data_IF_601359090329
#
_entry.id   IF_601359090329
#
_cell.length_a   1.000
_cell.length_b   1.000
_cell.length_c   1.000
_cell.angle_alpha   90.00
_cell.angle_beta   90.00
_cell.angle_gamma   90.00
#
_symmetry.space_group_name_H-M   'P 1'
#
loop_
_entity.id
_entity.type
_entity.pdbx_description
1 polymer ?
#
# COMPACT_ATOMS: atom_id res chain seq x y z
N UNK A 1 -18.60 -5.12 11.38
CA UNK A 1 -18.16 -6.28 10.37
C UNK A 1 -17.85 -5.59 8.90
N UNK A 2 -19.13 -5.06 8.39
CA UNK A 2 -19.40 -4.60 6.87
C UNK A 2 -18.28 -3.45 6.72
N UNK A 3 -18.05 -2.77 8.15
CA UNK A 3 -16.99 -1.45 8.07
C UNK A 3 -15.27 -1.93 7.72
N UNK A 4 -15.15 -3.26 8.02
CA UNK A 4 -13.66 -3.73 7.92
C UNK A 4 -13.96 -4.18 6.83
N UNK A 5 -15.03 -4.35 5.75
CA UNK A 5 -14.98 -5.02 4.45
C UNK A 5 -14.77 -3.83 3.65
N UNK A 6 -14.63 -2.76 4.16
CA UNK A 6 -15.24 -1.44 3.10
C UNK A 6 -13.71 -0.27 3.34
N UNK A 7 -12.34 -0.79 4.54
CA UNK A 7 -12.00 -0.70 4.46
C UNK A 7 -10.95 -1.42 3.78
N UNK A 8 -10.65 -2.47 3.69
CA UNK A 8 -10.07 -3.66 2.95
C UNK A 8 -10.15 -3.10 1.82
N UNK A 9 -11.73 -3.16 1.12
CA UNK A 9 -11.56 -2.71 -0.33
C UNK A 9 -11.47 -1.21 -1.02
N UNK A 10 -11.35 -0.49 0.40
CA UNK A 10 -10.59 1.00 -0.38
C UNK A 10 -8.74 0.32 -0.16
N UNK A 11 -8.12 -0.41 0.16
CA UNK A 11 -6.70 -0.39 0.49
C UNK A 11 -6.77 -1.43 -0.74
N UNK A 12 -7.06 -1.69 -0.88
CA UNK A 12 -7.31 -3.25 -2.68
C UNK A 12 -7.53 -2.77 -3.90
N UNK A 13 -8.50 -1.23 -3.60
CA UNK A 13 -8.81 -0.45 -4.80
C UNK A 13 -7.48 0.30 -5.08
N UNK A 14 -7.18 0.64 -4.04
CA UNK A 14 -6.27 1.49 -4.42
C UNK A 14 -5.34 0.81 -4.86
N UNK A 15 -4.51 -0.03 -4.58
CA UNK A 15 -3.56 -0.89 -5.34
C UNK A 15 -3.82 -1.02 -6.54
N UNK A 16 -4.91 -2.36 -6.58
CA UNK A 16 -5.11 -2.83 -7.56
C UNK A 16 -4.82 -1.26 -9.11
N UNK A 17 -5.63 -0.10 -8.64
CA UNK A 17 -5.49 0.51 -9.54
C UNK A 17 -4.12 1.91 -9.88
N UNK A 18 -3.20 1.68 -8.81
CA UNK A 18 -1.89 2.07 -8.62
C UNK A 18 -1.28 1.34 -9.37
N UNK A 19 -0.75 0.22 -8.69
CA UNK A 19 0.03 -0.86 -10.05
C UNK A 19 0.24 -0.94 -11.09
N UNK A 20 -0.72 -1.06 -12.22
CA UNK A 20 -0.91 -0.79 -13.53
C UNK A 20 -0.01 0.25 -14.09
N UNK A 21 -0.62 1.37 -13.35
CA UNK A 21 -0.11 2.63 -13.87
C UNK A 21 1.23 2.74 -13.16
N UNK A 22 1.74 2.69 -12.08
CA UNK A 22 3.30 2.57 -11.61
C UNK A 22 3.95 1.99 -12.12
N UNK A 23 3.92 0.55 -12.58
CA UNK A 23 4.83 -0.53 -13.45
C UNK A 23 5.38 0.48 -14.63
N UNK A 24 4.83 0.85 -15.80
CA UNK A 24 5.44 1.76 -17.09
C UNK A 24 6.00 3.32 -16.30
N UNK A 25 5.65 3.97 -15.31
CA UNK A 25 6.28 4.98 -15.00
C UNK A 25 7.75 4.24 -14.38
N UNK A 26 7.84 3.10 -13.36
CA UNK A 26 8.76 2.75 -13.04
C UNK A 26 9.84 2.33 -13.74
N UNK A 27 9.53 0.95 -15.21
CA UNK A 27 10.13 0.93 -16.17
C UNK A 27 10.90 1.87 -16.83
N UNK A 28 9.66 3.63 -17.56
CA UNK A 28 10.53 4.43 -18.28
C UNK A 28 11.61 5.23 -17.63
N UNK A 29 11.79 5.47 -16.32
CA UNK A 29 12.51 5.57 -14.92
C UNK A 29 14.11 4.61 -15.21
N UNK A 30 14.01 3.77 -15.56
CA UNK A 30 14.92 2.67 -15.77
C UNK A 30 15.16 2.01 -14.48
N UNK A 31 14.33 1.57 -13.61
CA UNK A 31 14.15 0.71 -12.49
C UNK A 31 13.42 -0.31 -12.53
N UNK A 32 14.47 -1.64 -13.89
CA UNK A 32 13.99 -2.45 -13.95
C UNK A 32 14.80 -3.84 -13.51
N UNK A 33 14.39 -4.93 -12.64
CA UNK A 33 15.30 -5.58 -12.47
C UNK A 33 15.51 -6.77 -13.49
N UNK A 34 16.34 -8.20 -13.24
CA UNK A 34 15.64 -9.16 -14.03
C UNK A 34 15.28 -10.00 -13.52
N UNK A 35 14.21 -10.91 -14.09
CA UNK A 35 13.75 -12.24 -13.15
C UNK A 35 14.94 -13.34 -13.14
N UNK A 36 15.50 -13.18 -12.20
CA UNK A 36 16.50 -14.05 -12.48
C UNK A 36 15.97 -15.69 -11.99
N UNK A 37 14.61 -15.73 -12.05
CA UNK A 37 14.29 -17.06 -11.99
C UNK A 37 13.14 -17.90 -13.62
N UNK A 38 13.13 -17.05 -14.16
CA UNK A 38 12.90 -17.16 -15.74
C UNK A 38 14.27 -17.30 -16.90
N UNK A 39 13.96 -17.99 -17.63
CA UNK A 39 15.27 -18.30 -18.33
C UNK A 39 15.43 -17.07 -19.48
N UNK A 40 14.44 -16.69 -19.87
CA UNK A 40 14.22 -15.19 -20.31
C UNK A 40 15.00 -14.22 -19.52
N UNK A 41 15.16 -13.93 -18.53
CA UNK A 41 15.74 -12.53 -17.51
C UNK A 41 15.08 -11.66 -17.75
N UNK A 42 13.41 -11.88 -17.65
CA UNK A 42 12.89 -10.56 -18.45
C UNK A 42 12.32 -9.90 -17.71
N UNK A 43 12.56 -8.65 -17.88
CA UNK A 43 12.66 -7.07 -17.23
C UNK A 43 11.60 -7.06 -16.38
N UNK A 44 11.79 -6.91 -15.26
CA UNK A 44 10.92 -6.42 -14.15
C UNK A 44 10.61 -5.34 -13.30
N UNK A 45 9.42 -4.55 -13.50
CA UNK A 45 9.66 -3.20 -11.96
C UNK A 45 10.15 -3.76 -10.99
N UNK A 46 10.93 -3.19 -10.00
CA UNK A 46 11.86 -3.33 -9.06
C UNK A 46 10.54 -2.93 -7.70
N UNK A 47 10.12 -1.23 -7.44
CA UNK A 47 9.94 -0.80 -7.06
C UNK A 47 8.24 -1.02 -6.58
N UNK A 48 8.04 -2.03 -6.52
CA UNK A 48 6.90 -2.68 -6.56
C UNK A 48 6.02 -2.18 -5.08
N UNK A 49 7.12 -2.35 -4.01
CA UNK A 49 6.59 -1.70 -2.86
C UNK A 49 5.95 -0.31 -2.38
N UNK A 50 6.30 0.35 -3.69
CA UNK A 50 5.57 1.53 -2.82
C UNK A 50 4.06 1.67 -3.43
N UNK A 51 3.98 1.23 -4.61
CA UNK A 51 1.86 1.15 -4.62
C UNK A 51 1.00 0.25 -3.66
N UNK A 52 1.58 -0.70 -3.24
CA UNK A 52 1.52 -1.39 -1.53
C UNK A 52 1.03 -0.53 -0.55
N UNK A 53 2.70 0.66 -0.40
CA UNK A 53 2.57 1.16 0.64
C UNK A 53 1.27 2.48 0.92
N UNK A 54 1.45 3.19 -0.04
CA UNK A 54 0.12 3.77 -0.75
C UNK A 54 -1.26 3.09 -0.35
N UNK A 55 -0.95 2.13 -0.64
CA UNK A 55 -2.85 0.97 -0.32
C UNK A 55 -3.04 1.23 1.12
N UNK A 56 -1.85 0.55 1.62
CA UNK A 56 -2.03 0.81 2.99
C UNK A 56 -2.17 1.97 3.86
N UNK A 57 -1.12 2.89 3.58
CA UNK A 57 -1.91 4.75 4.46
C UNK A 57 -3.45 4.73 3.72
N UNK A 58 -3.98 4.54 2.63
CA UNK A 58 -4.85 4.84 2.17
C UNK A 58 -6.50 4.30 3.13
N UNK A 59 -6.23 2.75 3.12
CA UNK A 59 -6.55 2.26 4.19
C UNK A 59 -6.68 2.61 5.82
N UNK A 60 -5.30 2.72 5.74
CA UNK A 60 -5.31 3.07 7.74
C UNK A 60 -6.20 4.58 7.78
N UNK A 61 -5.94 5.56 6.90
CA UNK A 61 -6.54 7.01 7.10
C UNK A 61 -8.07 6.76 6.93
N UNK A 62 -8.76 5.91 6.08
CA UNK A 62 -9.95 5.79 5.65
C UNK A 62 -10.93 5.01 7.13
N UNK A 63 -9.86 4.29 7.81
CA UNK A 63 -10.14 3.78 9.17
C UNK A 63 -10.27 4.72 10.55
N UNK A 64 -9.38 5.79 9.89
CA UNK A 64 -9.56 6.81 11.10
C UNK A 64 -10.32 8.36 10.90
N UNK A 65 -10.46 7.76 9.78
CA UNK A 65 -11.58 8.97 9.25
C UNK A 65 -12.97 8.48 9.62
N UNK A 66 -13.34 6.88 9.86
CA UNK A 66 -14.53 5.99 10.31
C UNK A 66 -14.93 6.15 11.74
N UNK A 67 -13.48 6.23 12.55
CA UNK A 67 -13.44 6.26 13.79
C UNK A 67 -13.75 7.59 14.42
N UNK A 68 -13.27 8.69 13.48
CA UNK A 68 -13.07 9.87 14.00
C UNK A 68 -14.64 10.73 13.85
N UNK A 69 -15.57 10.40 12.84
CA UNK A 69 -16.95 11.05 11.98
C UNK A 69 -18.07 9.90 12.37
N UNK A 70 -17.82 8.87 12.10
CA UNK A 70 -18.58 8.09 12.06
C UNK A 70 -18.94 7.01 13.11
N UNK A 71 -18.26 7.06 14.13
CA UNK A 71 -18.31 6.43 15.76
C UNK A 71 -17.87 5.01 15.86
N UNK A 72 -17.20 4.60 14.51
CA UNK A 72 -16.28 3.69 15.06
C UNK A 72 -15.67 3.45 15.94
N UNK A 73 -16.09 2.34 17.37
CA UNK A 73 -15.19 2.06 18.63
C UNK A 73 -13.46 1.36 17.88
N UNK A 74 -12.74 2.62 17.66
CA UNK A 74 -11.31 1.91 17.67
C UNK A 74 -10.71 2.89 18.94
N UNK A 75 -9.34 2.28 19.29
CA UNK A 75 -8.62 3.25 20.15
C UNK A 75 -7.55 3.69 19.42
N UNK A 76 -8.02 4.97 19.21
CA UNK A 76 -7.04 6.01 18.02
C UNK A 76 -5.58 5.87 18.60
N UNK A 77 -5.00 5.76 20.16
CA UNK A 77 -3.45 5.81 20.25
C UNK A 77 -2.69 4.55 19.48
N UNK A 78 -2.91 3.62 20.22
CA UNK A 78 -2.57 1.99 19.78
C UNK A 78 -2.51 2.06 18.46
N UNK A 79 -3.23 2.28 17.59
CA UNK A 79 -3.75 2.11 15.91
C UNK A 79 -2.78 2.98 15.76
N UNK A 80 -2.85 4.26 15.82
CA UNK A 80 -1.75 5.51 15.11
C UNK A 80 -0.50 4.56 15.48
N UNK A 81 -0.19 4.55 16.52
CA UNK A 81 1.57 3.91 16.96
C UNK A 81 2.14 3.11 16.21
N UNK A 82 0.89 1.81 15.49
CA UNK A 82 1.09 0.42 15.08
C UNK A 82 1.13 1.23 13.43
N UNK A 83 0.27 2.02 12.91
CA UNK A 83 0.42 2.81 11.51
C UNK A 83 1.71 3.36 11.60
N UNK A 84 2.17 4.22 12.46
CA UNK A 84 3.30 5.02 12.58
C UNK A 84 4.68 3.82 12.28
N UNK A 85 5.07 2.80 13.36
CA UNK A 85 5.49 2.16 13.13
C UNK A 85 5.70 1.35 11.51
N UNK A 86 4.83 0.98 11.08
CA UNK A 86 4.69 0.60 9.65
C UNK A 86 5.04 1.47 8.57
N UNK A 87 4.60 2.25 8.90
CA UNK A 87 4.89 3.56 8.12
C UNK A 87 6.69 3.57 8.17
N UNK A 88 7.27 4.06 9.30
CA UNK A 88 8.58 4.20 9.45
C UNK A 88 9.47 2.62 8.79
N UNK A 89 9.36 1.79 9.01
CA UNK A 89 9.85 0.63 8.12
C UNK A 89 9.49 0.99 7.21
N UNK A 90 8.19 0.79 6.44
CA UNK A 90 8.14 0.75 4.86
C UNK A 90 8.92 1.73 4.36
N UNK A 91 8.79 3.44 4.80
CA UNK A 91 10.40 4.17 4.39
C UNK A 91 11.51 3.31 4.54
N UNK A 92 11.91 2.75 5.15
CA UNK A 92 13.18 2.14 5.38
C UNK A 92 13.31 1.17 4.78
N UNK A 93 12.44 0.06 4.42
CA UNK A 93 12.81 -0.98 3.56
C UNK A 93 12.63 -0.80 2.22
N UNK A 94 11.80 0.17 1.67
CA UNK A 94 11.16 0.71 0.27
C UNK A 94 12.42 1.47 -0.71
#
# INVERSE_FOLDING_TARGET
MLIYLAILLVAFITVYYLVPKFIPLVRDRGFIGKDMNKAKKTGVAELGGIPIFLGFVFGATFAIFYSTYLGLELDLLPFIAGILTIVIIGFIGT
#
